data_IF_333130627153
#
_entry.id   IF_333130627153
#
_cell.length_a   1.000
_cell.length_b   1.000
_cell.length_c   1.000
_cell.angle_alpha   90.00
_cell.angle_beta   90.00
_cell.angle_gamma   90.00
#
_symmetry.space_group_name_H-M   'P 1'
#
loop_
_entity.id
_entity.type
_entity.pdbx_description
1 polymer ?
#
# COMPACT_ATOMS: atom_id res chain seq x y z
N UNK A 1 -25.60 -50.18 4.79
CA UNK A 1 -26.93 -49.69 5.32
C UNK A 1 -27.16 -48.18 4.57
N UNK A 2 -27.20 -48.00 3.39
CA UNK A 2 -27.45 -46.56 2.53
C UNK A 2 -28.38 -46.71 1.31
N UNK A 3 -30.15 -46.90 1.70
CA UNK A 3 -31.04 -46.64 0.96
C UNK A 3 -32.25 -46.59 1.74
N UNK A 4 -32.49 -45.58 2.39
CA UNK A 4 -33.36 -45.17 3.58
C UNK A 4 -33.85 -43.57 3.49
N UNK A 5 -32.31 -42.68 2.99
CA UNK A 5 -32.32 -40.96 2.72
C UNK A 5 -32.88 -41.13 1.63
N UNK A 6 -33.25 -41.52 0.42
CA UNK A 6 -33.53 -41.00 -1.00
C UNK A 6 -34.33 -41.03 -1.18
N UNK A 7 -35.54 -41.47 -0.88
CA UNK A 7 -37.58 -41.84 -0.92
C UNK A 7 -38.00 -40.64 -0.53
N UNK A 8 -37.39 -39.88 0.75
CA UNK A 8 -38.28 -39.05 1.81
C UNK A 8 -37.94 -37.68 1.18
N UNK A 9 -37.24 -37.51 0.38
CA UNK A 9 -37.20 -36.10 -0.88
C UNK A 9 -37.93 -35.80 -1.74
N UNK A 10 -38.69 -37.00 -2.41
CA UNK A 10 -39.15 -36.77 -3.60
C UNK A 10 -41.01 -36.81 -3.19
N UNK A 11 -41.42 -37.34 -1.72
CA UNK A 11 -42.62 -37.09 -1.35
C UNK A 11 -42.76 -35.39 -1.04
N UNK A 12 -41.90 -35.09 -0.41
CA UNK A 12 -42.03 -33.41 0.02
C UNK A 12 -42.12 -32.08 -1.01
N UNK A 13 -41.84 -32.52 -2.53
CA UNK A 13 -41.52 -31.76 -3.58
C UNK A 13 -43.11 -31.80 -4.16
N UNK A 14 -43.67 -32.90 -4.09
CA UNK A 14 -44.98 -33.21 -4.76
C UNK A 14 -46.02 -32.20 -3.69
N UNK A 15 -45.97 -32.42 -2.64
CA UNK A 15 -46.56 -31.94 -1.45
C UNK A 15 -46.48 -30.21 -1.65
N UNK A 16 -45.63 -29.96 -2.09
CA UNK A 16 -45.37 -28.37 -2.00
C UNK A 16 -46.11 -27.89 -3.72
N UNK A 17 -46.53 -28.73 -4.16
CA UNK A 17 -47.04 -28.10 -5.76
C UNK A 17 -48.04 -28.05 -5.79
N UNK A 18 -48.83 -28.87 -4.67
CA UNK A 18 -50.77 -29.02 -5.09
C UNK A 18 -50.98 -27.74 -4.24
N UNK A 19 -50.73 -26.78 -3.60
CA UNK A 19 -50.97 -25.88 -2.48
C UNK A 19 -50.49 -24.10 -3.20
N UNK A 20 -50.93 -23.76 -3.89
CA UNK A 20 -51.36 -22.72 -4.22
C UNK A 20 -52.80 -21.77 -5.07
N UNK A 21 -54.03 -21.11 -4.23
CA UNK A 21 -55.14 -21.33 -4.94
C UNK A 21 -54.97 -20.07 -6.05
N UNK A 22 -55.61 -20.25 -7.31
CA UNK A 22 -55.96 -19.41 -8.14
C UNK A 22 -56.70 -18.14 -7.84
N UNK A 23 -55.75 -17.12 -7.97
CA UNK A 23 -56.46 -15.42 -7.98
C UNK A 23 -56.11 -14.55 -9.04
N UNK A 24 -57.48 -14.35 -9.54
CA UNK A 24 -57.14 -13.32 -10.47
C UNK A 24 -57.29 -12.19 -10.15
N UNK A 25 -56.74 -11.42 -10.80
CA UNK A 25 -56.82 -10.16 -11.57
C UNK A 25 -55.91 -8.68 -10.96
N UNK A 26 -55.95 -7.45 -11.99
CA UNK A 26 -55.64 -6.33 -11.67
C UNK A 26 -54.01 -5.50 -11.35
N UNK A 27 -53.56 -5.50 -12.40
CA UNK A 27 -53.01 -3.57 -12.95
C UNK A 27 -52.24 -3.36 -11.95
N UNK A 28 -51.13 -2.30 -13.17
CA UNK A 28 -50.39 -1.64 -13.04
C UNK A 28 -49.42 -1.40 -12.28
N UNK A 29 -47.90 -1.13 -12.82
CA UNK A 29 -46.53 -0.46 -13.18
C UNK A 29 -46.15 -0.18 -11.63
N UNK A 30 -44.70 -0.98 -11.84
CA UNK A 30 -44.03 0.29 -10.75
C UNK A 30 -42.33 -0.65 -11.82
N UNK A 31 -40.64 0.52 -11.56
CA UNK A 31 -40.22 0.87 -12.26
C UNK A 31 -39.13 -0.09 -12.90
N UNK A 32 -38.94 0.28 -14.23
CA UNK A 32 -37.64 -1.03 -14.99
C UNK A 32 -36.48 -0.80 -13.93
N UNK A 33 -35.93 -2.21 -13.06
CA UNK A 33 -34.61 -2.84 -12.89
C UNK A 33 -34.07 -2.26 -13.64
N UNK A 34 -32.59 -1.37 -13.30
CA UNK A 34 -31.88 -1.18 -14.43
C UNK A 34 -31.09 -2.95 -14.46
N UNK A 35 -31.31 -3.43 -15.74
CA UNK A 35 -30.91 -4.07 -16.33
C UNK A 35 -29.67 -4.55 -15.85
N UNK A 36 -28.65 -5.67 -15.25
CA UNK A 36 -27.57 -5.91 -14.76
C UNK A 36 -27.26 -6.70 -16.22
N UNK A 37 -26.20 -6.26 -16.64
CA UNK A 37 -25.55 -6.52 -17.63
C UNK A 37 -25.17 -7.88 -17.97
N UNK A 38 -25.82 -9.03 -18.79
CA UNK A 38 -25.84 -9.98 -18.95
C UNK A 38 -24.40 -10.81 -19.18
N UNK A 39 -23.70 -11.31 -18.14
CA UNK A 39 -21.98 -11.57 -18.31
C UNK A 39 -21.59 -12.83 -19.20
N UNK A 40 -21.09 -12.27 -19.97
CA UNK A 40 -20.74 -13.29 -21.35
C UNK A 40 -20.18 -14.88 -21.28
N UNK A 41 -20.10 -15.96 -20.99
CA UNK A 41 -20.01 -17.21 -20.43
C UNK A 41 -18.86 -17.12 -21.12
N UNK A 42 -17.20 -16.67 -20.35
CA UNK A 42 -16.28 -17.05 -21.27
C UNK A 42 -15.56 -18.26 -20.25
N UNK A 43 -15.10 -19.20 -21.06
CA UNK A 43 -14.28 -20.51 -20.55
C UNK A 43 -13.07 -19.72 -20.34
N UNK A 44 -12.67 -20.32 -18.80
CA UNK A 44 -11.73 -20.24 -17.92
C UNK A 44 -10.06 -19.39 -18.58
N UNK A 45 -10.03 -18.38 -17.69
CA UNK A 45 -8.67 -17.58 -18.01
C UNK A 45 -8.76 -16.40 -18.34
N UNK A 46 -10.07 -16.22 -19.34
CA UNK A 46 -10.26 -14.89 -20.03
C UNK A 46 -11.61 -13.94 -19.78
N UNK A 47 -12.05 -14.42 -18.14
CA UNK A 47 -13.48 -13.25 -18.19
C UNK A 47 -12.80 -11.79 -17.52
N UNK A 48 -11.83 -11.70 -16.63
CA UNK A 48 -11.35 -10.34 -16.71
C UNK A 48 -10.97 -9.40 -17.86
N UNK A 49 -10.33 -9.72 -18.42
CA UNK A 49 -10.27 -9.31 -20.04
C UNK A 49 -11.52 -9.20 -20.34
N UNK A 50 -12.20 -9.75 -20.67
CA UNK A 50 -13.76 -9.64 -21.63
C UNK A 50 -14.70 -8.52 -20.42
N UNK A 51 -14.65 -8.29 -19.00
CA UNK A 51 -15.33 -7.73 -18.12
C UNK A 51 -14.45 -6.19 -18.49
N UNK A 52 -13.18 -5.94 -18.63
CA UNK A 52 -12.29 -4.69 -18.73
C UNK A 52 -12.73 -4.02 -20.46
N UNK A 53 -12.74 -5.06 -21.48
CA UNK A 53 -12.96 -4.53 -22.57
C UNK A 53 -14.90 -4.18 -22.62
N UNK A 54 -15.70 -4.98 -21.90
CA UNK A 54 -17.04 -4.01 -21.71
C UNK A 54 -17.03 -3.50 -21.39
N UNK A 55 -16.52 -2.76 -20.12
CA UNK A 55 -16.36 -1.74 -18.92
C UNK A 55 -15.95 -0.38 -20.25
N UNK A 56 -14.65 -0.93 -20.98
CA UNK A 56 -13.94 0.59 -21.85
C UNK A 56 -15.21 0.74 -22.74
N UNK A 57 -15.66 -0.14 -23.47
CA UNK A 57 -16.45 0.01 -24.52
C UNK A 57 -17.95 0.80 -24.22
N UNK A 58 -18.18 0.72 -22.89
CA UNK A 58 -19.58 1.73 -21.84
C UNK A 58 -18.62 2.85 -21.55
N UNK A 59 -17.30 3.08 -21.83
CA UNK A 59 -17.11 4.39 -21.45
C UNK A 59 -17.22 4.67 -20.06
N UNK A 60 -16.89 3.72 -19.12
CA UNK A 60 -16.62 3.65 -17.60
C UNK A 60 -14.96 4.09 -17.39
N UNK A 61 -14.53 4.48 -17.87
CA UNK A 61 -12.66 5.31 -18.09
C UNK A 61 -12.96 6.56 -18.82
N UNK A 62 -14.11 7.21 -19.00
CA UNK A 62 -14.59 8.84 -19.36
C UNK A 62 -14.96 9.52 -18.18
N UNK A 63 -15.40 8.62 -17.30
CA UNK A 63 -15.92 9.89 -15.83
C UNK A 63 -15.26 9.23 -14.50
N UNK A 64 -13.66 8.83 -14.71
CA UNK A 64 -13.20 8.68 -13.61
C UNK A 64 -12.55 10.04 -12.83
N UNK A 65 -13.10 10.06 -11.63
CA UNK A 65 -12.30 11.20 -10.31
C UNK A 65 -11.12 11.70 -11.02
N UNK A 66 -10.55 12.70 -11.22
CA UNK A 66 -9.04 13.20 -11.54
C UNK A 66 -8.26 12.22 -12.96
N UNK A 67 -9.06 12.30 -13.62
CA UNK A 67 -8.93 12.00 -14.99
C UNK A 67 -8.19 13.11 -15.60
N UNK A 68 -7.02 13.88 -16.57
CA UNK A 68 -6.50 14.78 -16.53
C UNK A 68 -6.09 15.81 -15.56
N UNK A 69 -6.26 15.85 -14.56
CA UNK A 69 -5.47 16.47 -13.12
C UNK A 69 -4.36 15.89 -13.17
N UNK A 70 -3.12 16.98 -13.05
CA UNK A 70 -2.34 17.30 -12.83
C UNK A 70 -1.94 16.18 -11.23
N UNK A 71 -0.99 15.43 -11.22
CA UNK A 71 -0.85 14.67 -9.48
C UNK A 71 -0.55 15.85 -8.44
N UNK A 72 -1.55 15.76 -7.92
CA UNK A 72 -1.15 16.69 -6.65
C UNK A 72 -0.10 15.90 -5.70
N UNK A 73 1.10 16.07 -6.31
CA UNK A 73 2.35 15.23 -5.31
C UNK A 73 2.84 16.39 -4.50
N UNK A 74 2.01 16.26 -3.22
CA UNK A 74 2.94 17.36 -2.25
C UNK A 74 4.00 16.46 -1.88
N UNK A 75 5.26 16.59 -2.42
CA UNK A 75 6.57 16.15 -2.01
C UNK A 75 6.95 16.50 -0.88
N UNK A 76 6.50 17.22 -0.32
CA UNK A 76 7.24 17.92 0.92
C UNK A 76 7.35 16.75 2.17
N UNK A 77 6.33 15.62 1.92
CA UNK A 77 6.39 14.65 2.78
C UNK A 77 6.85 13.20 1.78
N UNK A 78 7.99 12.77 2.00
CA UNK A 78 8.46 11.62 1.94
C UNK A 78 7.35 10.14 1.71
N UNK A 79 6.88 9.52 0.64
CA UNK A 79 6.00 8.93 0.20
C UNK A 79 6.39 8.01 0.90
N UNK A 80 7.25 7.54 1.18
CA UNK A 80 8.43 6.40 2.30
C UNK A 80 7.88 6.74 3.55
N UNK A 81 7.66 7.60 4.05
CA UNK A 81 7.56 7.83 5.40
C UNK A 81 6.20 7.55 6.10
N UNK A 82 5.14 8.05 5.33
CA UNK A 82 3.21 7.47 5.00
C UNK A 82 3.52 6.24 5.14
N UNK A 83 4.60 5.03 4.65
CA UNK A 83 4.41 4.18 4.03
C UNK A 83 4.80 3.38 5.94
N UNK A 84 5.80 3.74 6.05
CA UNK A 84 6.29 3.16 6.98
C UNK A 84 5.62 3.09 8.43
N UNK A 85 5.21 4.84 8.37
CA UNK A 85 4.06 5.14 9.49
C UNK A 85 3.11 3.86 9.73
N UNK A 86 2.20 3.47 8.49
CA UNK A 86 1.07 2.68 8.31
C UNK A 86 1.78 1.42 8.35
N UNK A 87 2.41 0.70 8.03
CA UNK A 87 3.21 -0.59 8.38
C UNK A 87 3.80 -0.82 10.03
N UNK A 88 3.72 0.13 10.25
CA UNK A 88 3.66 -0.29 11.70
C UNK A 88 5.37 -0.63 12.72
N UNK A 89 6.55 -0.83 10.96
CA UNK A 89 7.72 -1.20 11.49
C UNK A 89 8.68 -0.41 10.33
N UNK A 90 9.40 0.60 11.26
CA UNK A 90 10.88 1.03 10.54
C UNK A 90 11.63 0.10 10.55
N UNK A 91 12.07 0.34 9.21
CA UNK A 91 13.86 -0.40 9.15
C UNK A 91 14.60 0.25 9.97
N UNK A 92 15.68 -1.13 9.96
CA UNK A 92 16.78 -1.09 11.30
C UNK A 92 17.56 0.37 10.92
N UNK A 93 17.93 0.52 9.36
CA UNK A 93 18.50 1.14 9.00
C UNK A 93 18.56 3.01 8.70
N UNK A 94 16.89 3.51 8.81
CA UNK A 94 16.06 4.53 9.14
C UNK A 94 16.52 5.21 10.35
N UNK A 95 16.39 3.77 11.52
CA UNK A 95 16.37 4.16 12.71
C UNK A 95 18.02 4.79 13.13
N UNK A 96 19.32 3.90 12.37
CA UNK A 96 20.70 4.24 12.45
C UNK A 96 20.81 5.38 11.68
N UNK A 97 20.21 5.90 10.63
CA UNK A 97 20.45 7.21 9.95
C UNK A 97 19.80 8.44 10.91
N UNK A 98 18.91 8.44 11.50
CA UNK A 98 18.36 9.18 12.52
C UNK A 98 19.58 9.08 13.48
N UNK A 99 19.63 8.20 14.43
CA UNK A 99 20.94 8.66 15.28
C UNK A 99 21.92 8.85 14.89
N UNK A 100 22.45 8.89 13.42
CA UNK A 100 24.14 9.02 12.94
C UNK A 100 23.91 10.66 12.92
N UNK A 101 22.19 11.20 12.53
CA UNK A 101 22.14 12.37 12.16
C UNK A 101 22.34 13.34 13.41
N UNK A 102 21.70 12.59 14.93
CA UNK A 102 21.83 13.23 16.32
C UNK A 102 23.38 13.56 16.63
N UNK A 103 23.97 11.91 16.45
CA UNK A 103 25.36 12.52 16.86
C UNK A 103 26.08 13.46 16.10
N UNK A 104 25.95 13.35 14.83
CA UNK A 104 26.69 14.46 13.69
C UNK A 104 26.75 15.95 14.56
N UNK A 105 25.30 16.02 15.10
CA UNK A 105 24.09 17.54 15.67
C UNK A 105 25.54 17.97 16.78
N UNK A 106 25.93 16.85 17.88
CA UNK A 106 26.58 16.92 18.92
C UNK A 106 27.82 17.19 18.66
N UNK A 107 28.64 16.36 17.55
CA UNK A 107 29.92 16.59 17.22
C UNK A 107 30.05 18.17 16.91
N UNK A 108 29.56 18.59 15.96
CA UNK A 108 29.10 20.25 15.36
C UNK A 108 29.15 20.78 16.99
N UNK A 109 28.06 20.91 17.79
CA UNK A 109 28.22 21.85 19.25
C UNK A 109 29.29 21.24 19.86
N UNK A 110 30.39 20.38 19.90
CA UNK A 110 31.66 20.14 20.69
C UNK A 110 32.36 20.58 19.80
N UNK A 111 32.66 20.99 18.95
CA UNK A 111 33.69 21.73 18.08
C UNK A 111 33.30 22.99 18.44
N UNK A 112 32.17 23.94 18.25
CA UNK A 112 32.31 24.81 18.56
C UNK A 112 32.35 25.31 19.66
N UNK A 113 32.26 24.77 21.27
CA UNK A 113 32.19 24.81 22.07
C UNK A 113 33.81 24.84 22.20
N UNK A 114 35.02 24.10 21.41
CA UNK A 114 36.62 24.28 21.88
C UNK A 114 37.07 23.52 23.58
N UNK A 115 35.87 22.29 23.11
CA UNK A 115 36.24 21.48 24.30
C UNK A 115 36.49 20.02 23.72
N UNK A 116 37.81 20.12 24.15
CA UNK A 116 39.00 19.18 23.46
C UNK A 116 38.55 18.21 24.44
N UNK A 117 37.22 16.97 23.99
CA UNK A 117 37.25 16.49 24.60
C UNK A 117 36.95 15.44 23.34
N UNK A 118 37.57 14.49 23.23
CA UNK A 118 37.98 13.09 22.17
C UNK A 118 36.99 13.29 20.73
N UNK A 119 37.18 14.59 20.09
CA UNK A 119 36.47 14.41 19.01
C UNK A 119 36.83 13.61 17.98
N UNK A 120 37.97 13.09 17.91
CA UNK A 120 38.45 12.39 16.59
C UNK A 120 37.79 11.17 17.03
N UNK A 121 37.85 10.44 18.59
CA UNK A 121 37.01 9.38 18.87
C UNK A 121 35.37 9.18 18.38
N UNK A 122 34.77 10.17 18.75
CA UNK A 122 33.46 10.34 18.74
C UNK A 122 32.75 10.69 16.95
N UNK A 123 34.14 11.01 16.05
CA UNK A 123 34.03 10.93 14.77
C UNK A 123 34.34 9.57 14.20
N UNK A 124 35.49 8.57 14.95
CA UNK A 124 35.18 7.31 14.15
C UNK A 124 34.38 6.50 15.16
N UNK A 125 33.56 6.67 15.73
CA UNK A 125 31.75 5.98 16.34
C UNK A 125 31.52 6.59 15.12
N UNK A 126 31.25 7.62 15.02
CA UNK A 126 30.12 7.96 14.01
C UNK A 126 30.27 7.60 12.42
N UNK A 127 31.56 7.21 12.29
CA UNK A 127 32.23 6.68 10.65
C UNK A 127 31.79 5.15 10.88
N UNK A 128 31.92 4.42 11.80
CA UNK A 128 31.64 2.93 12.09
C UNK A 128 30.21 3.07 11.89
N UNK A 129 28.83 3.80 12.35
CA UNK A 129 27.59 3.83 12.26
C UNK A 129 27.64 3.69 10.75
N UNK A 130 28.03 5.16 9.89
CA UNK A 130 27.99 5.44 8.92
C UNK A 130 28.43 3.98 7.74
N UNK A 131 29.31 3.13 7.90
CA UNK A 131 29.69 2.44 7.59
C UNK A 131 28.31 0.77 7.67
N UNK A 132 27.93 0.60 9.04
CA UNK A 132 27.05 0.01 8.88
C UNK A 132 25.45 0.32 8.47
N UNK A 133 25.47 1.12 7.58
CA UNK A 133 24.21 2.20 7.68
C UNK A 133 24.53 1.82 6.10
N UNK A 134 25.52 2.12 5.18
CA UNK A 134 26.00 1.75 3.85
C UNK A 134 25.63 0.15 3.61
N UNK A 135 26.39 -0.92 4.48
CA UNK A 135 25.72 -1.86 3.85
C UNK A 135 24.33 -2.67 4.19
N UNK A 136 23.62 -1.64 5.20
CA UNK A 136 22.11 -2.32 5.09
C UNK A 136 21.33 -1.40 4.15
N UNK A 137 21.50 -0.50 3.97
CA UNK A 137 21.22 0.65 2.26
C UNK A 137 20.65 -0.37 1.50
N UNK A 138 19.72 -0.79 0.85
CA UNK A 138 19.40 -1.23 -0.25
C UNK A 138 19.85 -0.90 -1.85
N UNK A 139 20.40 0.23 -1.75
CA UNK A 139 20.56 0.61 -2.58
C UNK A 139 21.72 2.01 -2.58
N UNK A 140 22.76 1.43 -4.05
CA UNK A 140 24.34 2.32 -3.53
C UNK A 140 23.88 4.03 -3.83
N UNK A 141 22.90 4.47 -4.15
CA UNK A 141 22.18 5.98 -4.22
C UNK A 141 22.07 6.27 -2.85
N UNK A 142 21.58 5.70 -1.94
CA UNK A 142 21.60 6.27 -0.35
C UNK A 142 22.41 5.92 0.08
N UNK A 143 23.76 5.40 0.11
CA UNK A 143 24.91 5.45 0.48
C UNK A 143 25.06 7.19 0.84
N UNK A 144 26.07 7.40 2.07
CA UNK A 144 26.39 8.31 2.44
C UNK A 144 28.09 8.30 2.60
N UNK A 145 28.52 9.08 2.82
CA UNK A 145 30.16 9.39 2.89
C UNK A 145 30.45 9.46 4.39
N UNK A 146 32.05 9.12 4.45
CA UNK A 146 32.52 9.37 6.08
C UNK A 146 32.89 10.78 6.19
N UNK A 147 32.84 11.17 7.56
CA UNK A 147 32.86 12.75 8.05
C UNK A 147 33.85 12.90 8.47
N UNK A 148 34.70 13.58 8.61
CA UNK A 148 36.06 14.42 9.10
C UNK A 148 35.60 15.82 10.29
N UNK A 149 36.38 15.93 10.99
CA UNK A 149 36.30 17.23 11.80
C UNK A 149 36.61 18.30 10.97
N UNK A 150 36.95 18.65 9.80
CA UNK A 150 36.54 19.41 8.75
C UNK A 150 35.25 19.52 8.34
N UNK A 151 35.10 18.59 7.60
CA UNK A 151 33.80 18.22 6.93
C UNK A 151 32.42 18.24 7.08
N UNK A 152 32.51 17.83 8.65
CA UNK A 152 31.63 17.45 9.71
C UNK A 152 30.12 18.42 9.61
N UNK A 153 30.19 19.96 9.30
CA UNK A 153 29.25 20.74 9.44
C UNK A 153 28.54 20.84 8.08
N UNK A 154 29.26 20.71 6.87
CA UNK A 154 28.76 20.59 5.79
C UNK A 154 28.27 19.30 5.65
N UNK A 155 28.62 18.31 5.85
CA UNK A 155 27.90 16.54 5.77
C UNK A 155 26.54 16.95 6.73
N UNK A 156 26.32 17.56 7.70
CA UNK A 156 25.16 17.75 8.32
C UNK A 156 24.14 18.12 7.03
N UNK A 157 23.98 19.08 6.39
CA UNK A 157 23.19 18.90 5.29
C UNK A 157 22.80 17.42 4.54
N UNK A 158 23.47 17.01 4.48
CA UNK A 158 23.59 15.60 3.66
C UNK A 158 22.75 14.35 4.32
N UNK A 159 22.12 15.02 5.49
CA UNK A 159 21.48 13.87 6.80
C UNK A 159 20.64 14.14 7.29
#
# INVERSE_FOLDING_TARGET
MSFLWRRRRRLQRDQIVKEQPNNTEASTETPEEPTSPTLPRVHGGNWMDAVMEQHAKDGGFDNLPGKGKPLNIDLKSDVFDGILKNAGAVPPWIALQQEIRQDIQKAVLLKESEVNVDLDSTIAEINTKIRRFNTQCPTPLLQKRSVSAENIAERLSDW
#
